data_IF_776947928468
#
_entry.id   IF_776947928468
#
_cell.length_a   1.000
_cell.length_b   1.000
_cell.length_c   1.000
_cell.angle_alpha   90.00
_cell.angle_beta   90.00
_cell.angle_gamma   90.00
#
_symmetry.space_group_name_H-M   'P 1'
#
loop_
_entity.id
_entity.type
_entity.pdbx_description
1 polymer ?
#
# COMPACT_ATOMS: atom_id res chain seq x y z
N UNK A 1 11.19 20.39 -3.74
CA UNK A 1 11.43 19.17 -2.71
C UNK A 1 10.13 18.55 -1.75
N UNK A 2 9.43 19.35 -1.24
CA UNK A 2 8.32 18.68 -0.07
C UNK A 2 7.02 17.91 -1.11
N UNK A 3 7.36 18.53 -2.45
CA UNK A 3 5.96 17.84 -3.53
C UNK A 3 6.26 16.47 -3.30
N UNK A 4 7.75 16.09 -3.14
CA UNK A 4 8.11 14.40 -3.59
C UNK A 4 7.91 13.55 -2.31
N UNK A 5 8.27 14.06 -0.86
CA UNK A 5 8.00 13.80 -0.14
C UNK A 5 6.10 13.49 0.25
N UNK A 6 5.21 14.43 -0.15
CA UNK A 6 3.89 14.87 -0.26
C UNK A 6 3.66 13.31 -1.16
N UNK A 7 4.17 13.55 -2.18
CA UNK A 7 3.93 12.11 -3.28
C UNK A 7 4.21 10.99 -2.74
N UNK A 8 5.14 10.37 -2.09
CA UNK A 8 5.37 9.14 -1.72
C UNK A 8 4.43 9.23 -0.31
N UNK A 9 4.03 10.13 0.60
CA UNK A 9 2.93 9.48 1.50
C UNK A 9 1.91 9.37 1.17
N UNK A 10 1.07 9.66 0.12
CA UNK A 10 0.15 9.58 -0.32
C UNK A 10 0.01 8.28 -1.05
N UNK A 11 0.95 7.97 -1.78
CA UNK A 11 0.98 6.56 -2.45
C UNK A 11 1.24 5.45 -1.36
N UNK A 12 1.71 5.77 -0.01
CA UNK A 12 2.07 4.83 1.00
C UNK A 12 0.58 4.45 1.79
N UNK A 13 -0.58 5.43 1.53
CA UNK A 13 -1.67 6.02 2.07
C UNK A 13 -2.88 5.22 1.01
N UNK A 14 -2.76 5.48 -0.36
CA UNK A 14 -3.34 4.58 -1.10
C UNK A 14 -3.16 2.90 -0.97
N UNK A 15 -1.79 2.65 -0.82
CA UNK A 15 -1.80 1.03 -0.61
C UNK A 15 -1.89 0.68 0.74
N UNK A 16 -2.03 1.42 1.87
CA UNK A 16 -2.37 1.21 3.19
C UNK A 16 -4.09 0.87 2.67
N UNK A 17 -4.69 1.68 2.11
CA UNK A 17 -6.27 1.74 2.00
C UNK A 17 -6.44 0.46 1.29
N UNK A 18 -5.89 0.51 0.38
CA UNK A 18 -6.09 -0.89 -0.16
C UNK A 18 -5.62 -2.11 0.09
N UNK A 19 -4.55 -2.08 1.19
CA UNK A 19 -4.28 -3.72 1.78
C UNK A 19 -5.63 -3.52 2.85
N UNK A 20 -6.07 -2.70 3.63
CA UNK A 20 -7.17 -2.85 4.43
C UNK A 20 -8.73 -3.24 4.00
N UNK A 21 -8.67 -2.82 2.80
CA UNK A 21 -10.10 -2.76 2.15
C UNK A 21 -9.91 -4.68 1.70
N UNK A 22 -9.06 -4.84 1.01
CA UNK A 22 -8.94 -6.23 0.91
C UNK A 22 -9.10 -7.02 2.43
N UNK A 23 -8.36 -6.64 3.39
CA UNK A 23 -8.49 -7.77 4.77
C UNK A 23 -9.73 -7.62 5.23
N UNK A 24 -10.69 -6.32 5.02
CA UNK A 24 -12.06 -5.98 5.39
C UNK A 24 -12.94 -6.58 4.63
N UNK A 25 -12.81 -7.24 3.63
CA UNK A 25 -13.84 -7.87 2.49
C UNK A 25 -14.49 -8.84 3.44
N UNK A 26 -16.03 -9.36 3.92
CA UNK A 26 -16.47 -9.74 4.03
C UNK A 26 -16.39 -11.39 4.06
N UNK A 27 -16.59 -12.17 4.66
CA UNK A 27 -16.25 -13.56 3.85
C UNK A 27 -17.49 -14.24 3.87
N UNK A 28 -18.09 -14.88 2.37
CA UNK A 28 -18.96 -14.73 2.71
C UNK A 28 -18.90 -16.71 1.76
N UNK A 29 -19.33 -17.43 2.68
CA UNK A 29 -19.40 -18.70 2.41
C UNK A 29 -19.95 -19.21 1.69
N UNK A 30 -19.01 -19.91 0.45
CA UNK A 30 -19.45 -19.68 -1.46
C UNK A 30 -21.09 -21.35 -1.21
N UNK A 31 -21.79 -21.34 -2.22
CA UNK A 31 -23.04 -22.24 -1.83
C UNK A 31 -22.97 -23.51 -2.07
N UNK A 32 -21.75 -23.59 -2.71
CA UNK A 32 -21.48 -25.28 -3.00
C UNK A 32 -20.95 -25.58 -1.73
N UNK A 33 -20.44 -25.07 -0.57
CA UNK A 33 -19.99 -24.90 0.26
C UNK A 33 -21.16 -25.35 1.73
N UNK A 34 -22.06 -24.43 1.22
CA UNK A 34 -23.26 -24.44 2.36
C UNK A 34 -23.97 -25.56 1.96
N UNK A 35 -24.19 -25.58 0.15
CA UNK A 35 -25.05 -27.32 0.25
C UNK A 35 -24.81 -28.42 0.79
N UNK A 36 -22.75 -28.84 0.90
CA UNK A 36 -21.89 -29.76 1.25
C UNK A 36 -22.56 -29.89 2.86
N UNK A 37 -22.83 -28.94 3.38
CA UNK A 37 -22.90 -29.02 5.15
C UNK A 37 -24.22 -29.20 5.61
N UNK A 38 -25.58 -28.84 4.88
CA UNK A 38 -26.54 -29.08 5.23
C UNK A 38 -27.00 -30.50 6.19
N UNK A 39 -25.99 -31.50 5.93
CA UNK A 39 -26.80 -32.38 5.84
C UNK A 39 -25.53 -32.93 7.78
N UNK A 40 -24.86 -32.02 7.87
CA UNK A 40 -24.20 -32.07 8.78
C UNK A 40 -24.78 -31.65 10.35
N UNK A 41 -24.08 -32.34 11.50
CA UNK A 41 -24.46 -31.61 12.60
C UNK A 41 -23.92 -30.02 13.08
N UNK A 42 -24.62 -29.15 13.43
CA UNK A 42 -24.41 -27.75 13.59
C UNK A 42 -23.25 -27.72 14.31
N UNK A 43 -22.54 -28.49 15.72
CA UNK A 43 -20.82 -28.51 15.94
C UNK A 43 -20.16 -28.49 14.62
N UNK A 44 -20.32 -29.50 13.77
CA UNK A 44 -19.60 -30.21 12.51
C UNK A 44 -19.15 -28.53 11.69
N UNK A 45 -20.55 -27.87 11.31
CA UNK A 45 -20.03 -27.04 10.67
C UNK A 45 -19.88 -25.89 10.88
N UNK A 46 -20.13 -25.76 12.31
CA UNK A 46 -19.35 -24.51 13.00
C UNK A 46 -17.87 -24.40 12.80
N UNK A 47 -16.79 -25.56 12.91
CA UNK A 47 -15.64 -26.00 12.95
C UNK A 47 -15.60 -26.13 11.05
N UNK A 48 -16.12 -26.46 10.69
CA UNK A 48 -15.79 -26.27 9.08
C UNK A 48 -15.85 -24.88 8.26
N UNK A 49 -17.04 -23.49 9.12
CA UNK A 49 -16.90 -22.29 8.73
C UNK A 49 -15.53 -22.16 9.66
N UNK A 50 -14.66 -22.04 10.52
CA UNK A 50 -13.74 -21.39 11.44
C UNK A 50 -12.79 -22.05 10.72
N UNK A 51 -12.60 -22.77 10.36
CA UNK A 51 -11.47 -23.64 9.33
C UNK A 51 -11.46 -23.08 7.71
N UNK A 52 -11.81 -22.86 7.38
CA UNK A 52 -12.54 -22.11 6.14
C UNK A 52 -12.55 -20.63 6.26
N UNK A 53 -12.61 -20.03 7.79
CA UNK A 53 -12.27 -18.42 7.33
C UNK A 53 -10.74 -18.68 8.02
N UNK A 54 -10.39 -19.49 8.51
CA UNK A 54 -8.93 -19.33 8.94
C UNK A 54 -8.14 -19.54 7.82
N UNK A 55 -8.35 -20.36 6.55
CA UNK A 55 -7.65 -20.58 5.54
C UNK A 55 -7.94 -19.49 4.65
N UNK A 56 -9.13 -18.35 4.38
CA UNK A 56 -9.33 -17.43 3.95
C UNK A 56 -8.09 -16.14 4.26
N UNK A 57 -8.35 -16.15 5.55
CA UNK A 57 -7.75 -14.93 6.51
C UNK A 57 -5.68 -15.34 6.15
N UNK A 58 -5.68 -16.61 5.96
CA UNK A 58 -4.13 -16.79 5.48
C UNK A 58 -4.10 -16.44 4.14
N UNK A 59 -4.51 -16.27 3.02
CA UNK A 59 -4.68 -16.82 1.75
C UNK A 59 -5.25 -14.79 2.04
N UNK A 60 -5.78 -14.36 2.33
CA UNK A 60 -6.29 -12.50 2.48
C UNK A 60 -4.66 -12.05 2.88
N UNK A 61 -4.07 -12.77 3.84
CA UNK A 61 -2.78 -11.93 4.21
C UNK A 61 -1.57 -12.22 2.77
N UNK A 62 -1.44 -13.71 2.86
CA UNK A 62 -0.50 -13.42 2.21
C UNK A 62 -0.73 -12.77 0.64
N UNK A 63 -1.95 -12.25 0.28
CA UNK A 63 -2.06 -11.40 -0.91
C UNK A 63 -2.25 -9.85 -0.74
N UNK A 64 -2.33 -9.42 0.68
CA UNK A 64 -1.98 -8.17 0.87
C UNK A 64 -1.06 -7.81 1.39
N UNK A 65 0.22 -8.70 2.11
CA UNK A 65 1.71 -8.61 2.55
C UNK A 65 2.57 -7.63 1.34
N UNK A 66 2.28 -8.12 -0.13
CA UNK A 66 3.21 -7.29 -0.93
C UNK A 66 2.72 -6.10 -1.04
N UNK A 67 1.43 -5.64 -0.76
CA UNK A 67 0.51 -4.75 -1.03
C UNK A 67 0.80 -3.55 0.34
N UNK A 68 1.11 -4.10 1.24
CA UNK A 68 1.41 -3.61 2.74
C UNK A 68 2.65 -3.05 2.97
N UNK A 69 3.70 -3.87 1.89
CA UNK A 69 5.05 -3.49 1.69
C UNK A 69 5.26 -2.29 0.61
N UNK A 70 4.34 -2.38 -0.19
CA UNK A 70 4.35 -1.02 -0.92
C UNK A 70 4.56 0.04 -0.55
N UNK A 71 3.45 0.29 1.04
CA UNK A 71 3.09 1.47 1.56
C UNK A 71 4.26 1.66 2.47
N UNK A 72 4.63 0.36 3.23
CA UNK A 72 6.20 0.73 4.09
C UNK A 72 6.70 1.38 3.31
N UNK A 73 7.48 1.03 2.38
CA UNK A 73 8.57 1.34 1.31
C UNK A 73 7.98 2.83 0.83
N UNK A 74 7.08 3.24 0.72
CA UNK A 74 7.04 4.39 0.05
C UNK A 74 7.24 5.61 1.40
N UNK A 75 6.65 4.88 2.84
CA UNK A 75 6.96 5.98 4.06
C UNK A 75 8.28 5.66 3.95
N UNK A 76 8.99 4.77 4.20
CA UNK A 76 10.32 4.80 4.02
C UNK A 76 10.94 5.87 3.09
N UNK A 77 10.65 5.98 2.03
CA UNK A 77 11.59 6.83 1.14
C UNK A 77 11.30 8.40 1.91
N UNK A 78 9.87 8.46 1.94
CA UNK A 78 9.33 9.92 2.66
C UNK A 78 10.16 10.14 3.76
N UNK A 79 10.20 9.43 4.80
CA UNK A 79 11.00 9.91 6.20
C UNK A 79 12.32 9.98 5.51
N UNK A 80 13.25 9.17 5.16
CA UNK A 80 14.32 9.04 4.43
C UNK A 80 14.84 10.97 4.02
N UNK A 81 14.04 10.68 2.80
CA UNK A 81 14.00 12.10 2.36
C UNK A 81 13.83 13.65 3.28
N UNK A 82 12.64 13.60 4.26
CA UNK A 82 12.94 14.18 5.20
C UNK A 82 13.83 14.61 5.66
N UNK A 83 14.84 13.33 6.02
CA UNK A 83 15.70 13.38 7.34
C UNK A 83 17.09 14.17 6.19
N UNK A 84 17.41 13.25 5.13
CA UNK A 84 18.60 14.30 4.37
C UNK A 84 18.40 15.30 3.73
N UNK A 85 16.75 15.99 3.94
CA UNK A 85 16.87 17.41 3.30
C UNK A 85 16.42 18.20 4.93
N UNK A 86 16.52 17.71 5.81
CA UNK A 86 16.02 18.78 6.97
C UNK A 86 15.14 19.15 6.68
N UNK A 87 13.85 18.71 6.02
CA UNK A 87 12.72 19.30 6.30
C UNK A 87 11.55 18.41 7.31
N UNK A 88 11.30 19.65 8.31
CA UNK A 88 10.38 19.05 9.44
C UNK A 88 8.85 20.02 8.59
N UNK A 89 8.06 19.01 8.03
CA UNK A 89 6.82 19.48 7.52
C UNK A 89 5.92 18.07 7.86
N UNK A 90 4.19 18.36 7.64
CA UNK A 90 3.51 17.92 8.02
C UNK A 90 3.67 16.14 7.36
N UNK A 91 4.30 16.05 6.72
CA UNK A 91 3.78 15.04 5.43
C UNK A 91 5.19 14.15 5.94
N UNK A 92 6.38 14.71 6.29
CA UNK A 92 7.83 13.75 6.86
C UNK A 92 7.47 13.56 8.50
N UNK A 93 6.59 14.38 9.53
CA UNK A 93 6.60 13.64 10.47
C UNK A 93 5.24 12.22 10.40
N UNK A 94 4.56 12.46 9.51
CA UNK A 94 3.86 11.53 9.14
C UNK A 94 4.24 10.47 9.01
N UNK A 95 5.29 10.12 7.71
CA UNK A 95 6.04 9.32 7.44
C UNK A 95 6.68 8.49 8.92
N UNK A 96 7.16 9.50 9.09
CA UNK A 96 8.41 9.07 10.12
C UNK A 96 7.46 8.21 11.30
N UNK A 97 6.11 8.50 11.83
CA UNK A 97 5.23 8.01 12.88
C UNK A 97 5.17 6.46 12.01
N UNK A 98 4.82 6.78 10.97
CA UNK A 98 4.21 5.42 10.11
C UNK A 98 5.32 4.25 10.02
N UNK A 99 6.58 5.06 9.47
CA UNK A 99 7.35 4.10 10.08
C UNK A 99 7.96 3.25 11.32
N UNK A 100 7.93 4.48 12.29
CA UNK A 100 7.78 4.08 14.02
C UNK A 100 6.92 3.29 14.17
N UNK A 101 5.99 2.64 13.60
CA UNK A 101 5.17 2.13 13.74
C UNK A 101 5.31 0.14 13.36
N UNK A 102 6.31 -0.12 12.27
CA UNK A 102 7.22 -1.47 11.76
C UNK A 102 8.69 -1.34 12.54
N UNK A 103 8.68 -2.74 12.50
CA UNK A 103 10.05 -2.77 12.72
C UNK A 103 11.14 -2.70 11.86
N UNK A 104 11.97 -2.84 12.54
CA UNK A 104 13.06 -2.74 11.38
C UNK A 104 13.99 -3.78 10.22
N UNK A 105 13.03 -4.54 10.67
CA UNK A 105 13.49 -5.57 9.92
C UNK A 105 12.40 -5.92 9.07
N UNK A 106 11.16 -5.55 9.31
CA UNK A 106 10.03 -5.92 8.45
C UNK A 106 10.14 -4.65 7.05
N UNK A 107 10.68 -3.20 8.18
CA UNK A 107 10.63 -1.99 6.76
C UNK A 107 11.90 -2.53 5.86
N UNK A 108 13.44 -3.43 6.60
CA UNK A 108 14.01 -3.48 5.34
C UNK A 108 13.76 -4.48 4.27
N UNK A 109 12.76 -5.65 4.72
CA UNK A 109 12.37 -6.60 3.79
C UNK A 109 11.35 -6.01 3.05
N UNK A 110 10.45 -5.02 2.90
CA UNK A 110 9.24 -4.41 2.34
C UNK A 110 10.43 -2.99 1.25
N UNK A 111 11.42 -2.67 1.99
CA UNK A 111 11.88 -1.34 1.28
C UNK A 111 12.75 -2.35 0.01
N UNK A 112 13.47 -4.40 0.22
CA UNK A 112 13.93 -4.87 -0.30
C UNK A 112 13.29 -4.79 -1.65
N UNK A 113 11.67 -6.14 -0.86
CA UNK A 113 11.08 -6.35 -2.06
C UNK A 113 10.41 -5.15 -3.21
N UNK A 114 10.50 -3.89 -2.62
CA UNK A 114 9.64 -2.87 -3.38
C UNK A 114 10.86 -2.15 -4.34
N UNK A 115 12.15 -2.23 -3.86
CA UNK A 115 13.53 -2.16 -5.01
C UNK A 115 13.78 -3.17 -5.97
N UNK A 116 13.15 -4.10 -5.99
CA UNK A 116 13.36 -5.52 -6.78
C UNK A 116 12.38 -5.66 -7.95
N UNK A 117 10.70 -4.91 -7.37
CA UNK A 117 9.52 -4.63 -8.48
C UNK A 117 10.09 -3.24 -9.16
N UNK A 118 10.72 -2.73 -9.09
CA UNK A 118 10.01 -0.86 -9.46
C UNK A 118 12.31 -0.59 -9.23
N UNK A 119 12.62 -0.35 -10.74
CA UNK A 119 14.03 0.11 -11.05
C UNK A 119 13.93 1.55 -10.62
N UNK A 120 13.11 2.35 -10.59
CA UNK A 120 12.62 3.55 -10.00
C UNK A 120 12.58 3.64 -8.76
N UNK A 121 12.17 3.05 -8.10
CA UNK A 121 12.53 3.00 -6.58
C UNK A 121 13.80 2.83 -5.91
N UNK A 122 14.81 1.89 -6.95
CA UNK A 122 15.99 1.15 -6.03
C UNK A 122 16.76 2.28 -6.72
N UNK A 123 16.58 3.67 -7.74
CA UNK A 123 17.49 4.89 -7.86
C UNK A 123 17.10 5.73 -6.69
N UNK A 124 15.85 5.98 -6.45
CA UNK A 124 15.72 6.59 -5.15
C UNK A 124 16.01 6.00 -3.44
N UNK A 125 16.49 4.95 -3.76
CA UNK A 125 16.87 4.04 -2.37
C UNK A 125 18.36 4.51 -2.37
N UNK A 126 19.06 4.87 -3.73
CA UNK A 126 20.54 5.21 -3.45
C UNK A 126 21.36 6.48 -3.44
N UNK A 127 20.23 7.23 -3.12
CA UNK A 127 20.19 9.03 -2.90
C UNK A 127 20.12 9.92 -3.88
N UNK A 128 19.81 9.16 -5.07
CA UNK A 128 19.24 10.24 -6.39
C UNK A 128 18.30 10.89 -6.35
N UNK A 129 18.12 11.23 -5.39
CA UNK A 129 16.06 12.42 -4.94
C UNK A 129 17.03 13.72 -5.72
N UNK A 130 18.01 14.02 -6.45
CA UNK A 130 18.48 15.69 -6.58
C UNK A 130 18.05 15.89 -8.09
N UNK A 131 17.29 15.25 -9.07
CA UNK A 131 16.50 15.17 -10.09
C UNK A 131 15.68 14.16 -10.32
N UNK A 132 14.54 15.03 -10.58
CA UNK A 132 13.42 14.43 -11.53
C UNK A 132 13.86 13.50 -13.16
N UNK A 133 13.76 12.58 -13.26
CA UNK A 133 14.25 12.17 -14.96
C UNK A 133 14.09 13.42 -15.84
N UNK A 134 14.91 14.13 -16.07
CA UNK A 134 14.55 14.87 -17.31
C UNK A 134 13.74 14.12 -18.11
N UNK A 135 12.56 13.87 -18.60
CA UNK A 135 12.62 13.19 -19.73
C UNK A 135 10.93 12.72 -19.89
N UNK A 136 10.40 12.71 -18.65
CA UNK A 136 9.19 13.27 -18.50
C UNK A 136 8.35 14.18 -19.19
N UNK A 137 8.41 13.77 -20.75
CA UNK A 137 7.47 14.73 -21.37
C UNK A 137 6.34 14.23 -21.35
N UNK A 138 5.63 14.91 -20.11
CA UNK A 138 4.12 14.75 -19.83
C UNK A 138 3.77 15.77 -20.93
N UNK A 139 3.56 15.04 -22.45
CA UNK A 139 2.49 15.99 -23.31
C UNK A 139 1.11 16.03 -22.07
N UNK A 140 1.08 16.89 -21.38
CA UNK A 140 -0.25 16.84 -20.78
C UNK A 140 -1.04 17.73 -21.64
N UNK A 141 -2.11 16.87 -22.70
CA UNK A 141 -3.01 17.31 -23.11
C UNK A 141 -3.61 18.69 -23.14
N UNK A 142 -3.71 19.79 -24.16
CA UNK A 142 -3.93 20.94 -23.60
C UNK A 142 -5.04 20.98 -22.85
N UNK A 143 -4.88 21.40 -21.79
CA UNK A 143 -6.20 21.61 -20.86
C UNK A 143 -7.28 21.60 -21.16
N UNK A 144 -8.35 21.31 -21.49
CA UNK A 144 -9.88 21.22 -21.22
C UNK A 144 -10.73 22.34 -20.77
N UNK A 145 -10.43 23.31 -21.68
CA UNK A 145 -10.93 25.30 -20.89
C UNK A 145 -12.06 24.70 -20.53
N UNK A 146 -12.48 24.57 -19.28
CA UNK A 146 -13.72 24.80 -18.76
C UNK A 146 -14.98 25.36 -19.67
N UNK A 147 -16.03 24.31 -19.08
CA UNK A 147 -17.06 24.69 -20.28
C UNK A 147 -17.87 26.17 -19.85
N UNK A 148 -18.15 26.73 -21.19
CA UNK A 148 -18.66 28.15 -21.26
C UNK A 148 -19.54 28.52 -19.92
N UNK A 149 -18.93 29.54 -19.25
CA UNK A 149 -20.63 29.40 -18.08
C UNK A 149 -21.79 30.34 -18.95
N UNK A 150 -22.53 29.56 -19.11
CA UNK A 150 -24.21 29.75 -19.28
C UNK A 150 -24.58 31.16 -18.68
N UNK A 151 -24.84 32.18 -19.58
CA UNK A 151 -25.21 33.28 -18.61
C UNK A 151 -27.01 33.14 -18.58
#
# INVERSE_FOLDING_TARGET
PNWTIAAFVRQGRIYEILARAVLNTPFVVPADLQAKMRGLPDYAKDDIKVQVEDAIHQLLDQQVRPIECLAVARYALASRAGRAGNIDDPYTREATDRINAYGDERIAECVAQAAAQDASFAAYQQGEFTRAPRGLNLDIPPSIAPPPVVK
#
